data_IF_266995289441
#
_entry.id   IF_266995289441
#
_cell.length_a   1.000
_cell.length_b   1.000
_cell.length_c   1.000
_cell.angle_alpha   90.00
_cell.angle_beta   90.00
_cell.angle_gamma   90.00
#
_symmetry.space_group_name_H-M   'P 1'
#
loop_
_entity.id
_entity.type
_entity.pdbx_description
1 polymer ?
#
# COMPACT_ATOMS: atom_id res chain seq x y z
N UNK A 1 -8.42 -21.24 5.27
CA UNK A 1 -8.77 -23.15 5.59
C UNK A 1 -7.08 -23.66 6.46
N UNK A 2 -7.50 -24.35 7.42
CA UNK A 2 -6.54 -24.66 8.31
C UNK A 2 -6.11 -26.56 8.02
N UNK A 3 -5.33 -26.50 7.43
CA UNK A 3 -4.90 -27.92 7.16
C UNK A 3 -4.14 -28.80 8.35
N UNK A 4 -4.85 -29.69 8.54
CA UNK A 4 -4.29 -30.77 9.94
C UNK A 4 -4.10 -31.39 9.10
N UNK A 5 -3.07 -32.48 10.10
CA UNK A 5 -2.25 -33.00 9.55
C UNK A 5 -2.31 -34.72 10.36
N UNK A 6 -3.08 -35.20 10.03
CA UNK A 6 -3.49 -36.29 10.26
C UNK A 6 -2.18 -37.39 10.50
N UNK A 7 -2.23 -37.89 11.38
CA UNK A 7 -1.22 -39.34 12.22
C UNK A 7 -1.93 -39.92 12.18
N UNK A 8 -1.62 -41.00 11.06
CA UNK A 8 -1.87 -42.85 11.20
C UNK A 8 -1.37 -43.58 12.20
N UNK A 9 -1.73 -43.94 12.77
CA UNK A 9 -1.58 -44.82 13.93
C UNK A 9 -1.92 -46.45 13.31
N UNK A 10 -0.34 -47.34 12.97
CA UNK A 10 -1.00 -48.77 13.12
C UNK A 10 -0.45 -49.54 14.04
N UNK A 11 -1.31 -50.47 13.98
CA UNK A 11 -1.38 -51.63 15.42
C UNK A 11 -0.29 -52.64 15.20
N UNK A 12 -0.14 -53.50 15.74
CA UNK A 12 0.64 -54.51 15.75
C UNK A 12 0.79 -55.55 16.60
N UNK A 13 -0.01 -56.42 17.00
CA UNK A 13 -0.55 -57.69 17.08
C UNK A 13 0.02 -57.99 19.03
N UNK A 14 -1.17 -58.86 19.36
CA UNK A 14 -1.68 -59.69 20.79
C UNK A 14 -0.80 -60.87 20.88
N UNK A 15 0.11 -61.07 21.67
CA UNK A 15 0.30 -62.09 22.54
C UNK A 15 -0.11 -62.49 23.77
N UNK A 16 -0.83 -63.54 23.52
CA UNK A 16 -1.57 -64.13 25.12
C UNK A 16 -0.23 -64.77 25.64
N UNK A 17 0.30 -64.31 26.92
CA UNK A 17 0.54 -65.25 27.51
C UNK A 17 0.18 -65.45 29.12
N UNK A 18 0.21 -67.01 29.10
CA UNK A 18 -0.45 -67.80 30.65
C UNK A 18 -0.35 -67.08 31.89
N UNK A 19 -1.48 -67.21 32.71
CA UNK A 19 -1.50 -66.88 33.94
C UNK A 19 -1.50 -68.24 34.86
N UNK A 20 0.11 -68.19 35.47
CA UNK A 20 0.36 -69.06 36.84
C UNK A 20 -0.26 -68.31 38.15
N UNK A 21 -1.17 -69.04 39.00
CA UNK A 21 -1.48 -67.94 39.91
C UNK A 21 -0.16 -69.11 41.21
N UNK A 22 0.55 -68.17 42.11
CA UNK A 22 0.69 -68.61 43.46
C UNK A 22 2.07 -68.28 43.22
N UNK A 23 2.30 -66.50 44.36
CA UNK A 23 3.11 -66.59 45.62
C UNK A 23 2.92 -65.35 45.89
N UNK A 24 2.67 -65.24 47.57
CA UNK A 24 2.20 -64.06 47.52
C UNK A 24 3.83 -62.81 48.38
N UNK A 25 3.89 -62.22 47.08
CA UNK A 25 4.72 -61.26 47.09
C UNK A 25 4.47 -60.01 47.95
N UNK A 26 5.11 -59.79 49.15
CA UNK A 26 4.69 -58.66 49.61
C UNK A 26 4.93 -57.07 48.97
N UNK A 27 3.65 -56.47 48.40
CA UNK A 27 4.04 -54.94 47.26
C UNK A 27 3.85 -54.05 48.09
N UNK A 28 5.36 -53.62 48.44
CA UNK A 28 5.17 -52.74 48.89
C UNK A 28 4.60 -51.30 48.24
N UNK A 29 3.43 -50.40 48.61
CA UNK A 29 2.96 -49.49 47.10
C UNK A 29 3.95 -48.34 47.09
N UNK A 30 5.12 -48.70 45.90
CA UNK A 30 5.58 -48.10 45.27
C UNK A 30 4.82 -46.00 45.61
N UNK A 31 5.48 -45.41 46.37
CA UNK A 31 5.40 -44.00 46.57
C UNK A 31 5.57 -43.41 44.97
N UNK A 32 4.05 -42.42 44.94
CA UNK A 32 4.09 -41.84 44.03
C UNK A 32 5.42 -40.79 43.67
N UNK A 33 5.79 -40.88 42.98
CA UNK A 33 7.14 -40.19 42.39
C UNK A 33 6.84 -39.20 41.96
N UNK A 34 7.12 -38.34 43.00
CA UNK A 34 6.65 -36.60 42.70
C UNK A 34 7.77 -35.91 41.57
N UNK A 35 6.66 -35.79 40.73
CA UNK A 35 7.49 -35.04 39.17
C UNK A 35 8.45 -34.53 39.49
N UNK A 36 9.76 -35.08 38.99
CA UNK A 36 10.85 -34.62 39.31
C UNK A 36 11.55 -32.96 38.65
N UNK A 37 11.73 -32.18 39.28
CA UNK A 37 11.80 -30.82 38.72
C UNK A 37 12.88 -31.06 37.75
N UNK A 38 12.43 -30.49 36.40
CA UNK A 38 13.35 -30.41 35.42
C UNK A 38 14.52 -30.09 35.28
N UNK A 39 15.92 -30.36 35.55
CA UNK A 39 17.04 -29.94 35.47
C UNK A 39 17.24 -28.92 34.51
N UNK A 40 17.84 -27.70 35.44
CA UNK A 40 18.55 -26.89 34.12
C UNK A 40 19.13 -27.16 32.98
N UNK A 41 20.07 -28.60 33.14
CA UNK A 41 20.69 -29.08 31.69
C UNK A 41 19.73 -29.34 30.91
N UNK A 42 18.38 -30.21 30.88
CA UNK A 42 16.40 -30.29 30.19
C UNK A 42 16.77 -29.02 30.12
N UNK A 43 16.13 -28.21 30.89
CA UNK A 43 15.21 -27.07 30.79
C UNK A 43 16.31 -26.33 29.30
N UNK A 44 17.87 -26.18 29.56
CA UNK A 44 18.57 -25.38 28.66
C UNK A 44 18.49 -25.98 27.16
N UNK A 45 18.69 -27.02 26.95
CA UNK A 45 18.77 -27.96 25.70
C UNK A 45 17.27 -28.04 25.33
N UNK A 46 15.78 -27.68 25.52
CA UNK A 46 15.12 -27.61 24.73
C UNK A 46 13.99 -26.19 25.32
N UNK A 47 14.84 -25.36 25.57
CA UNK A 47 14.08 -24.37 25.35
C UNK A 47 14.38 -23.54 23.76
N UNK A 48 13.40 -23.07 23.60
CA UNK A 48 12.97 -22.56 22.58
C UNK A 48 12.59 -21.03 22.39
N UNK A 49 12.18 -20.36 21.39
CA UNK A 49 11.49 -19.47 20.92
C UNK A 49 9.92 -19.96 20.33
N UNK A 50 9.00 -19.50 20.89
CA UNK A 50 8.02 -19.99 20.50
C UNK A 50 6.80 -19.08 19.47
N UNK A 51 6.95 -17.76 19.64
CA UNK A 51 6.05 -16.49 19.13
C UNK A 51 6.76 -15.66 19.53
N UNK A 52 5.95 -14.31 19.01
CA UNK A 52 6.22 -13.15 19.49
C UNK A 52 5.40 -12.82 20.10
N UNK A 53 5.28 -11.92 21.36
CA UNK A 53 4.50 -10.97 22.35
C UNK A 53 3.78 -10.53 21.73
N UNK A 54 2.37 -11.09 22.10
CA UNK A 54 1.24 -9.83 21.57
C UNK A 54 1.18 -9.15 22.00
N UNK A 55 1.14 -8.03 21.26
CA UNK A 55 1.09 -6.15 21.88
C UNK A 55 2.32 -5.92 21.27
N UNK A 56 3.62 -6.91 21.23
CA UNK A 56 5.26 -5.93 21.05
C UNK A 56 5.35 -5.75 19.64
N UNK A 57 5.41 -4.73 19.33
CA UNK A 57 5.87 -4.03 18.08
C UNK A 57 7.02 -4.34 17.45
N UNK A 58 7.60 -6.17 17.47
CA UNK A 58 8.84 -6.34 16.92
C UNK A 58 9.41 -5.92 15.57
N UNK A 59 8.34 -5.52 14.46
CA UNK A 59 9.22 -4.34 13.53
C UNK A 59 9.72 -2.73 13.72
N UNK A 60 9.57 -2.44 14.88
CA UNK A 60 9.83 -1.83 15.57
C UNK A 60 11.06 -1.28 16.49
N UNK A 61 10.80 -2.32 17.28
CA UNK A 61 12.21 -3.24 18.16
C UNK A 61 13.44 -3.49 17.92
N UNK A 62 13.47 -3.57 16.44
CA UNK A 62 14.24 -5.16 15.40
C UNK A 62 14.81 -3.98 14.72
N UNK A 63 16.22 -3.72 14.29
CA UNK A 63 16.59 -3.01 13.34
C UNK A 63 16.96 -4.10 11.93
N UNK A 64 16.58 -3.65 11.27
CA UNK A 64 17.13 -4.58 9.77
C UNK A 64 18.61 -4.24 9.53
N UNK A 65 19.25 -3.20 9.40
CA UNK A 65 20.14 -3.05 9.46
C UNK A 65 21.70 -3.85 10.62
N UNK A 66 21.20 -3.91 11.81
CA UNK A 66 21.93 -4.66 13.01
C UNK A 66 21.54 -6.10 12.57
N UNK A 67 20.24 -6.60 11.67
CA UNK A 67 20.15 -7.98 11.77
C UNK A 67 21.61 -8.33 10.72
N UNK A 68 22.15 -7.67 9.48
CA UNK A 68 22.88 -7.25 8.72
C UNK A 68 24.35 -7.14 8.80
N UNK A 69 24.34 -6.51 9.50
CA UNK A 69 25.77 -5.90 10.42
C UNK A 69 26.15 -6.30 11.41
N UNK A 70 25.51 -6.63 12.28
CA UNK A 70 26.02 -7.05 13.58
C UNK A 70 24.50 -7.63 14.12
N UNK A 71 24.54 -8.73 14.30
CA UNK A 71 23.28 -9.43 14.08
C UNK A 71 23.11 -9.30 15.94
N UNK A 72 24.12 -9.80 16.98
CA UNK A 72 24.55 -9.64 18.27
C UNK A 72 23.32 -8.64 18.62
N UNK A 73 23.61 -7.18 18.06
CA UNK A 73 22.75 -6.04 18.62
C UNK A 73 21.59 -6.24 18.93
N UNK A 74 21.05 -7.03 18.22
CA UNK A 74 19.24 -7.55 18.37
C UNK A 74 19.09 -8.25 19.60
N UNK A 75 19.70 -8.57 20.34
CA UNK A 75 19.66 -9.89 21.18
C UNK A 75 18.80 -9.29 22.40
N UNK A 76 19.19 -8.38 22.64
CA UNK A 76 18.10 -7.51 23.86
C UNK A 76 16.64 -7.53 23.11
N UNK A 77 16.62 -7.04 22.29
CA UNK A 77 15.18 -6.72 21.43
C UNK A 77 14.47 -8.03 21.07
N UNK A 78 15.27 -9.02 20.92
CA UNK A 78 14.56 -10.26 20.71
C UNK A 78 14.22 -11.19 21.95
N UNK A 79 14.81 -11.21 23.19
CA UNK A 79 14.69 -11.33 24.27
C UNK A 79 13.56 -10.86 24.99
N UNK A 80 13.39 -9.34 24.61
CA UNK A 80 11.85 -8.76 24.87
C UNK A 80 10.80 -8.76 24.23
N UNK A 81 10.72 -9.44 23.29
CA UNK A 81 9.96 -9.39 22.07
C UNK A 81 9.49 -10.71 22.13
N UNK A 82 9.96 -11.27 22.09
CA UNK A 82 9.33 -13.10 22.11
C UNK A 82 9.21 -14.12 23.38
N UNK A 83 7.77 -14.68 23.06
CA UNK A 83 7.60 -15.64 24.33
C UNK A 83 8.36 -17.02 23.92
N UNK A 84 9.05 -17.46 25.32
CA UNK A 84 10.32 -18.13 25.19
C UNK A 84 9.74 -19.66 26.13
N UNK A 85 9.54 -20.84 25.28
CA UNK A 85 9.18 -22.00 26.27
C UNK A 85 10.29 -22.91 25.94
N UNK A 86 10.29 -24.20 26.98
CA UNK A 86 10.58 -25.25 27.02
C UNK A 86 10.33 -26.56 27.27
N UNK A 87 10.31 -27.66 26.57
CA UNK A 87 9.92 -28.81 26.53
C UNK A 87 10.32 -29.99 27.65
N UNK A 88 9.18 -30.30 28.94
CA UNK A 88 9.31 -30.76 29.89
C UNK A 88 9.74 -32.75 29.13
N UNK A 89 10.14 -33.45 30.28
CA UNK A 89 10.16 -34.92 30.12
C UNK A 89 9.28 -35.60 29.31
N UNK A 90 7.98 -34.80 30.25
CA UNK A 90 6.13 -35.66 29.84
C UNK A 90 5.76 -34.55 28.72
N UNK A 91 6.79 -34.01 27.64
CA UNK A 91 6.37 -33.36 26.37
C UNK A 91 4.84 -32.13 27.07
N UNK A 92 5.39 -31.78 28.21
CA UNK A 92 4.68 -30.27 28.32
C UNK A 92 5.47 -29.30 27.88
N UNK A 93 4.60 -28.30 27.33
CA UNK A 93 5.06 -26.96 27.36
C UNK A 93 5.06 -25.88 28.40
N UNK A 94 6.39 -25.36 28.80
CA UNK A 94 6.59 -24.68 29.83
C UNK A 94 6.86 -23.20 29.53
N UNK A 95 6.28 -21.89 29.64
CA UNK A 95 6.14 -20.78 29.05
C UNK A 95 7.53 -20.00 30.37
N UNK A 96 8.71 -19.50 29.87
CA UNK A 96 9.46 -19.14 30.74
C UNK A 96 9.01 -17.66 31.03
N UNK A 97 9.40 -17.63 32.37
CA UNK A 97 8.88 -16.70 33.07
C UNK A 97 9.68 -15.39 33.35
N UNK A 98 9.50 -13.93 33.58
CA UNK A 98 10.40 -13.01 33.41
C UNK A 98 11.29 -13.18 34.51
N UNK A 99 11.51 -13.72 35.73
CA UNK A 99 12.38 -13.96 36.30
C UNK A 99 13.70 -15.02 35.64
N UNK A 100 12.58 -16.37 35.06
CA UNK A 100 13.79 -16.92 34.04
C UNK A 100 14.56 -16.61 32.86
N UNK A 101 13.97 -15.71 32.42
CA UNK A 101 14.80 -14.86 31.18
C UNK A 101 15.60 -14.20 31.54
N UNK A 102 16.25 -13.86 33.04
CA UNK A 102 16.63 -12.96 33.60
C UNK A 102 18.29 -13.76 33.54
N UNK A 103 18.18 -15.33 33.13
CA UNK A 103 19.46 -16.06 32.68
C UNK A 103 19.66 -16.73 31.09
N UNK A 104 18.05 -16.17 30.68
CA UNK A 104 18.32 -16.58 28.96
C UNK A 104 19.41 -15.53 28.18
N UNK A 105 20.03 -16.21 27.41
CA UNK A 105 21.28 -15.33 26.22
C UNK A 105 20.45 -15.76 25.04
N UNK A 106 20.88 -15.32 23.93
CA UNK A 106 20.50 -15.61 22.88
C UNK A 106 21.79 -15.48 21.99
N UNK A 107 22.30 -16.34 21.04
CA UNK A 107 23.51 -16.69 20.24
C UNK A 107 23.39 -17.06 18.81
N UNK A 108 24.42 -17.06 18.03
CA UNK A 108 24.30 -17.10 17.09
C UNK A 108 23.30 -17.07 15.55
N UNK A 109 22.79 -15.87 16.22
CA UNK A 109 21.57 -15.31 15.00
C UNK A 109 21.91 -14.87 13.64
N UNK A 110 21.13 -15.20 13.09
CA UNK A 110 21.26 -15.29 11.41
C UNK A 110 19.86 -14.91 10.82
N UNK A 111 19.98 -14.20 9.55
CA UNK A 111 18.78 -13.67 9.33
C UNK A 111 18.90 -13.87 7.12
N UNK A 112 17.35 -13.98 6.68
CA UNK A 112 17.42 -14.96 5.68
C UNK A 112 16.52 -13.69 5.14
N UNK A 113 16.26 -12.80 5.16
CA UNK A 113 15.01 -11.74 4.96
C UNK A 113 13.60 -12.08 5.18
N UNK A 114 13.43 -13.45 5.21
CA UNK A 114 11.91 -13.60 5.75
C UNK A 114 12.47 -14.31 7.30
N UNK A 115 13.52 -14.75 7.79
CA UNK A 115 13.72 -15.02 9.09
C UNK A 115 14.39 -15.18 9.97
N UNK A 116 14.30 -15.12 10.99
CA UNK A 116 15.77 -14.87 12.36
C UNK A 116 15.52 -16.08 13.07
N UNK A 117 16.75 -16.74 12.56
CA UNK A 117 17.38 -17.91 13.72
C UNK A 117 18.25 -17.73 14.43
N UNK A 118 18.22 -18.13 15.67
CA UNK A 118 18.94 -18.58 16.41
C UNK A 118 19.09 -19.54 17.67
N UNK A 119 20.18 -19.82 18.80
CA UNK A 119 20.27 -20.27 19.78
C UNK A 119 19.74 -19.65 20.88
N UNK A 120 19.14 -20.76 21.33
CA UNK A 120 19.11 -19.97 22.89
C UNK A 120 20.06 -20.45 24.25
N UNK A 121 20.48 -19.89 24.80
CA UNK A 121 21.40 -20.40 26.33
C UNK A 121 20.69 -19.56 27.43
N UNK A 122 20.45 -20.80 28.14
CA UNK A 122 19.77 -20.77 29.11
C UNK A 122 20.94 -21.80 30.12
N UNK A 123 21.20 -20.38 32.20
CA UNK A 123 21.98 -20.63 32.53
C UNK A 123 23.41 -21.12 31.96
N UNK A 124 23.75 -20.88 30.86
CA UNK A 124 25.02 -21.09 29.99
C UNK A 124 24.53 -22.46 29.14
N UNK A 125 23.85 -23.12 29.39
CA UNK A 125 23.40 -24.22 28.79
C UNK A 125 22.83 -24.10 26.72
N UNK A 126 23.24 -24.33 26.16
CA UNK A 126 22.98 -23.86 24.78
C UNK A 126 21.57 -25.21 24.23
N UNK A 127 20.98 -23.97 23.83
CA UNK A 127 19.68 -25.21 23.04
C UNK A 127 20.70 -25.88 22.09
N UNK A 128 19.31 -27.13 22.15
CA UNK A 128 19.81 -28.45 20.81
C UNK A 128 19.59 -27.93 19.56
N UNK A 129 18.56 -26.97 19.12
CA UNK A 129 17.97 -26.69 17.85
C UNK A 129 18.15 -25.35 17.82
N UNK A 130 17.83 -24.82 16.43
CA UNK A 130 17.52 -22.68 16.50
C UNK A 130 16.40 -23.19 16.76
N UNK A 131 16.21 -22.09 16.95
CA UNK A 131 14.71 -21.14 17.07
C UNK A 131 14.92 -19.98 15.64
N UNK A 132 13.57 -20.28 15.00
CA UNK A 132 13.16 -19.58 13.98
C UNK A 132 11.97 -18.85 14.00
N UNK A 133 11.84 -17.42 13.48
CA UNK A 133 10.71 -16.65 14.10
C UNK A 133 10.19 -15.75 12.86
N UNK A 134 9.26 -15.89 12.21
CA UNK A 134 8.81 -14.73 10.90
C UNK A 134 9.77 -13.34 11.02
N UNK A 135 10.22 -12.92 10.04
CA UNK A 135 10.64 -11.49 10.06
C UNK A 135 10.91 -10.87 8.95
N UNK A 136 9.72 -11.13 8.37
CA UNK A 136 9.89 -10.66 6.76
C UNK A 136 10.66 -8.98 6.47
N UNK A 137 11.61 -9.16 5.56
CA UNK A 137 11.70 -7.62 5.43
C UNK A 137 10.88 -6.94 4.39
N UNK A 138 9.85 -7.37 3.76
CA UNK A 138 9.08 -6.49 3.29
C UNK A 138 7.98 -5.98 3.79
N UNK A 139 7.75 -6.62 5.44
CA UNK A 139 6.80 -6.14 6.24
C UNK A 139 7.52 -5.17 7.42
N UNK A 140 8.64 -5.41 7.40
CA UNK A 140 9.43 -3.90 8.22
C UNK A 140 9.66 -3.09 7.40
N UNK A 141 10.04 -3.10 5.52
CA UNK A 141 9.68 -2.33 5.43
C UNK A 141 8.93 -0.87 4.68
N UNK A 142 7.51 -1.63 4.63
CA UNK A 142 6.16 -1.47 4.32
C UNK A 142 6.05 -0.85 5.91
N UNK A 143 5.83 -0.87 6.72
CA UNK A 143 6.10 -0.21 8.03
C UNK A 143 6.43 1.28 7.97
N UNK A 144 7.85 0.96 7.43
CA UNK A 144 9.11 2.22 7.08
C UNK A 144 8.31 3.54 6.23
N UNK A 145 7.28 2.79 5.39
CA UNK A 145 7.09 4.00 4.10
C UNK A 145 5.57 3.85 4.43
N UNK A 146 5.23 4.79 5.00
CA UNK A 146 3.34 5.02 4.93
C UNK A 146 3.61 5.77 4.02
N UNK A 147 1.69 5.84 3.41
CA UNK A 147 1.25 7.16 2.36
C UNK A 147 1.71 8.23 3.22
N UNK A 148 2.11 9.43 2.29
CA UNK A 148 1.98 10.89 2.82
C UNK A 148 0.26 11.37 2.18
N UNK A 149 -0.47 11.40 3.14
CA UNK A 149 -1.68 11.16 2.85
C UNK A 149 -2.28 12.99 2.60
N UNK A 150 -1.43 13.47 3.13
CA UNK A 150 -1.12 15.40 3.09
C UNK A 150 -1.02 15.69 1.54
N UNK A 151 0.28 15.20 1.12
CA UNK A 151 0.22 15.13 0.03
C UNK A 151 -0.72 14.51 -1.19
N UNK A 152 -0.86 13.08 -1.22
CA UNK A 152 -2.07 12.63 -1.90
C UNK A 152 -2.60 12.81 -2.25
N UNK A 153 -3.50 13.69 -1.00
CA UNK A 153 -4.98 14.65 -1.05
C UNK A 153 -4.83 15.64 -1.67
N UNK A 154 -3.70 16.31 -1.85
CA UNK A 154 -3.30 17.74 -3.00
C UNK A 154 -3.41 16.94 -4.36
N UNK A 155 -3.54 15.95 -4.83
CA UNK A 155 -3.07 15.68 -5.96
C UNK A 155 -3.96 14.76 -6.65
N UNK A 156 -4.12 14.96 -8.24
CA UNK A 156 -4.83 13.60 -8.88
C UNK A 156 -4.04 12.60 -9.05
N UNK A 157 -4.82 11.61 -9.66
CA UNK A 157 -3.90 10.38 -9.52
C UNK A 157 -3.26 10.38 -10.83
N UNK A 158 -3.95 10.64 -11.61
CA UNK A 158 -4.13 10.60 -13.40
C UNK A 158 -2.74 11.32 -13.79
N UNK A 159 -2.74 12.41 -13.19
CA UNK A 159 -1.34 13.73 -13.49
C UNK A 159 -0.70 13.34 -12.45
N UNK A 160 -0.32 12.10 -11.65
CA UNK A 160 1.29 11.85 -10.90
C UNK A 160 1.53 10.29 -11.57
N UNK A 161 0.21 9.54 -12.31
CA UNK A 161 0.71 8.10 -13.22
C UNK A 161 1.51 9.11 -14.21
N UNK A 162 0.79 9.90 -14.90
CA UNK A 162 1.68 10.30 -16.19
C UNK A 162 3.04 10.77 -15.74
N UNK A 163 3.30 11.42 -14.91
CA UNK A 163 4.63 12.21 -13.93
C UNK A 163 5.48 11.05 -13.61
N UNK A 164 5.15 10.26 -13.36
CA UNK A 164 5.87 8.93 -12.40
C UNK A 164 7.30 8.66 -13.95
N UNK A 165 9.20 8.59 -12.96
CA UNK A 165 9.07 8.41 -11.88
C UNK A 165 9.38 9.87 -11.23
N UNK A 166 8.63 11.13 -11.50
CA UNK A 166 8.67 12.37 -11.12
C UNK A 166 8.03 12.25 -9.85
N UNK A 167 8.18 13.05 -8.35
CA UNK A 167 7.58 12.81 -7.40
C UNK A 167 7.40 11.69 -6.83
N UNK A 168 7.81 10.41 -6.97
CA UNK A 168 7.89 9.09 -6.52
C UNK A 168 8.26 9.36 -4.76
N UNK A 169 9.08 10.16 -4.11
CA UNK A 169 9.64 10.39 -3.13
C UNK A 169 8.37 11.13 -1.93
N UNK A 170 7.82 12.04 -2.62
CA UNK A 170 6.49 12.82 -2.14
C UNK A 170 5.41 11.31 -2.02
N UNK A 171 5.41 10.49 -2.45
CA UNK A 171 4.11 9.93 -1.96
C UNK A 171 3.93 9.08 -0.78
N UNK A 172 5.67 9.31 -0.13
CA UNK A 172 5.48 8.18 0.86
C UNK A 172 6.54 8.76 2.38
N UNK A 173 5.46 9.01 3.31
CA UNK A 173 6.49 9.60 4.69
C UNK A 173 7.39 8.59 4.83
N UNK A 174 9.04 8.65 4.59
CA UNK A 174 9.77 7.72 5.58
C UNK A 174 11.52 8.57 6.34
N UNK A 175 12.15 7.89 6.65
CA UNK A 175 13.39 8.58 6.75
C UNK A 175 14.23 8.42 5.64
N UNK A 176 14.54 9.81 5.21
CA UNK A 176 15.35 10.16 3.61
C UNK A 176 16.54 9.93 3.93
N UNK A 177 17.27 10.19 5.43
CA UNK A 177 18.50 10.37 5.86
C UNK A 177 19.02 8.80 5.71
N UNK A 178 18.07 8.03 5.89
CA UNK A 178 18.34 6.29 6.43
C UNK A 178 18.06 5.68 4.73
N UNK A 179 17.42 6.24 4.52
CA UNK A 179 16.20 5.42 2.95
C UNK A 179 16.65 6.43 2.02
N UNK A 180 17.02 5.74 0.72
CA UNK A 180 16.70 6.03 -0.79
C UNK A 180 15.85 5.36 -1.71
N UNK A 181 14.94 6.01 -2.07
CA UNK A 181 13.80 5.14 -3.25
C UNK A 181 14.07 5.53 -4.48
N UNK A 182 13.74 4.41 -5.45
CA UNK A 182 13.13 5.00 -6.88
C UNK A 182 12.15 3.56 -7.26
N UNK A 183 11.49 4.55 -8.15
CA UNK A 183 11.07 3.77 -9.23
C UNK A 183 10.99 2.54 -9.38
N UNK A 184 10.33 1.59 -9.89
CA UNK A 184 10.88 0.55 -10.39
C UNK A 184 9.99 0.23 -11.75
N UNK A 185 10.42 0.64 -13.19
CA UNK A 185 10.40 1.00 -14.11
C UNK A 185 9.17 -0.22 -14.38
N UNK A 186 7.91 0.34 -15.16
CA UNK A 186 6.55 -0.47 -15.69
C UNK A 186 6.78 -1.13 -14.61
N UNK A 187 6.38 -1.38 -13.12
CA UNK A 187 5.45 -1.33 -11.77
C UNK A 187 3.97 -0.51 -11.75
N UNK A 188 3.98 0.46 -12.45
CA UNK A 188 3.13 1.59 -11.98
C UNK A 188 1.53 0.29 -12.87
N UNK A 189 0.64 0.72 -11.89
CA UNK A 189 -0.74 0.15 -12.16
C UNK A 189 -1.90 1.17 -11.92
N UNK A 190 -3.27 1.49 -12.56
CA UNK A 190 -3.75 2.34 -11.63
C UNK A 190 -5.63 1.72 -11.93
N UNK A 191 -6.16 2.37 -10.73
CA UNK A 191 -7.83 2.23 -11.35
C UNK A 191 -8.32 3.65 -10.86
N UNK A 192 -8.90 4.21 -11.91
CA UNK A 192 -9.63 5.17 -12.21
C UNK A 192 -10.58 5.01 -11.56
N UNK A 193 -11.41 4.02 -11.21
CA UNK A 193 -12.54 3.95 -10.84
C UNK A 193 -12.74 3.93 -8.96
N UNK A 194 -11.65 3.14 -8.43
CA UNK A 194 -10.98 3.27 -7.22
C UNK A 194 -9.98 4.35 -6.94
N UNK A 195 -9.68 5.51 -8.25
CA UNK A 195 -8.95 6.57 -8.08
C UNK A 195 -7.52 6.06 -7.12
N UNK A 196 -6.94 5.07 -7.15
CA UNK A 196 -6.02 3.92 -6.63
C UNK A 196 -4.55 4.05 -7.47
N UNK A 197 -3.50 3.93 -7.55
CA UNK A 197 -2.22 3.81 -7.46
C UNK A 197 -1.42 2.80 -7.51
N UNK A 198 -0.73 2.07 -7.66
CA UNK A 198 0.08 0.62 -7.66
C UNK A 198 0.74 0.91 -8.46
N UNK A 199 2.40 0.42 -7.71
CA UNK A 199 3.50 0.60 -7.57
C UNK A 199 4.54 -0.04 -6.90
N UNK A 200 5.57 -0.61 -7.94
CA UNK A 200 6.61 -0.89 -6.75
C UNK A 200 7.86 0.15 -6.50
N UNK A 201 8.47 0.11 -4.98
CA UNK A 201 9.78 1.20 -5.17
C UNK A 201 10.74 0.06 -4.48
N UNK A 202 11.67 0.45 -5.27
CA UNK A 202 13.07 -0.06 -4.82
C UNK A 202 13.91 0.62 -3.64
N UNK A 203 13.86 0.22 -2.70
CA UNK A 203 14.41 0.57 -1.47
C UNK A 203 15.81 0.67 -1.10
N UNK A 204 16.81 1.31 -1.07
CA UNK A 204 18.12 1.20 -0.78
C UNK A 204 17.90 1.56 0.59
N UNK A 205 18.66 1.07 1.69
CA UNK A 205 19.00 1.36 3.10
C UNK A 205 20.69 1.36 3.35
N UNK A 206 21.25 2.98 3.67
CA UNK A 206 22.09 3.79 3.35
C UNK A 206 23.00 2.87 4.68
N UNK A 207 22.18 2.37 5.89
CA UNK A 207 22.61 1.65 7.27
C UNK A 207 23.18 0.60 7.03
N UNK A 208 22.66 -0.42 5.53
CA UNK A 208 23.56 -1.97 6.04
C UNK A 208 24.91 -1.58 4.92
N UNK A 209 25.53 -2.23 5.35
CA UNK A 209 26.91 -2.12 5.29
C UNK A 209 27.27 -2.65 3.89
N UNK A 210 26.29 -3.82 3.52
CA UNK A 210 27.01 -4.60 2.91
C UNK A 210 25.96 -4.25 1.33
N UNK A 211 26.70 -3.90 0.44
CA UNK A 211 26.14 -3.04 -0.79
C UNK A 211 24.59 -4.79 -1.48
N UNK A 212 25.23 -6.06 -1.46
CA UNK A 212 24.28 -6.37 -1.87
C UNK A 212 23.29 -6.88 -1.08
N UNK A 213 22.89 -6.32 0.00
CA UNK A 213 21.84 -6.72 0.93
C UNK A 213 21.22 -5.78 0.98
N UNK A 214 21.83 -4.29 0.89
CA UNK A 214 21.29 -2.82 1.24
C UNK A 214 19.55 -2.94 0.18
N UNK A 215 19.47 -3.25 -0.44
CA UNK A 215 18.42 -3.04 -1.62
C UNK A 215 16.98 -3.83 -1.31
N UNK A 216 16.26 -3.09 -1.09
CA UNK A 216 14.74 -4.40 -1.47
C UNK A 216 13.97 -3.64 -2.04
N UNK A 217 12.84 -4.33 -2.45
CA UNK A 217 11.23 -3.95 -3.53
C UNK A 217 10.28 -4.32 -2.54
N UNK A 218 9.81 -2.97 -2.56
CA UNK A 218 8.02 -3.23 -1.75
C UNK A 218 6.69 -2.81 -3.16
N UNK A 219 5.85 -3.60 -3.10
CA UNK A 219 4.25 -3.06 -3.81
C UNK A 219 3.95 -2.29 -2.76
N UNK A 220 3.25 -1.00 -3.75
CA UNK A 220 2.39 -0.33 -2.51
C UNK A 220 1.64 0.04 -3.21
N UNK A 221 0.32 0.01 -2.84
CA UNK A 221 -0.79 0.72 -3.22
C UNK A 221 -1.09 1.73 -2.76
N UNK A 222 -1.66 2.81 -3.56
CA UNK A 222 -1.78 4.83 -3.05
C UNK A 222 -3.18 4.72 -2.85
N UNK A 223 -3.68 5.45 -2.01
CA UNK A 223 -5.45 5.83 -2.08
C UNK A 223 -5.29 7.26 -1.48
N UNK A 224 -6.63 7.99 -1.93
CA UNK A 224 -7.03 9.17 -1.01
C UNK A 224 -6.39 10.56 -1.98
N UNK A 225 -6.19 10.22 -3.55
CA UNK A 225 -6.31 11.11 -4.03
C UNK A 225 -7.21 12.13 -4.32
N UNK A 226 -7.17 13.32 -4.53
CA UNK A 226 -8.36 14.22 -5.29
C UNK A 226 -9.71 13.45 -6.42
N UNK A 227 -10.52 13.67 -6.37
CA UNK A 227 -11.01 12.87 -7.29
C UNK A 227 -11.48 13.36 -8.59
N UNK A 228 -11.65 12.91 -9.86
CA UNK A 228 -12.83 13.45 -10.40
C UNK A 228 -13.87 14.43 -10.58
N UNK A 229 -14.51 13.97 -9.25
CA UNK A 229 -15.36 14.58 -9.07
C UNK A 229 -14.99 15.95 -8.26
N UNK A 230 -13.62 16.66 -7.67
CA UNK A 230 -13.20 17.48 -6.96
C UNK A 230 -12.86 18.39 -8.60
N UNK A 231 -11.96 17.55 -8.94
CA UNK A 231 -12.06 18.27 -10.82
C UNK A 231 -12.95 18.81 -11.39
N UNK A 232 -13.65 18.44 -11.50
CA UNK A 232 -15.01 18.88 -12.66
C UNK A 232 -16.08 19.77 -11.75
N UNK A 233 -15.24 20.38 -9.92
CA UNK A 233 -16.29 20.54 -9.68
C UNK A 233 -15.49 22.29 -9.31
N UNK A 234 -14.26 22.46 -9.93
CA UNK A 234 -13.18 22.80 -10.20
C UNK A 234 -12.69 23.27 -11.70
N UNK A 235 -13.46 22.94 -12.45
CA UNK A 235 -13.32 23.60 -13.86
C UNK A 235 -14.34 24.57 -14.16
N UNK A 236 -13.49 25.64 -15.05
CA UNK A 236 -14.44 26.71 -15.60
C UNK A 236 -14.61 26.66 -17.24
N UNK A 237 -15.15 26.67 -17.69
CA UNK A 237 -15.34 26.72 -19.51
C UNK A 237 -16.01 28.20 -20.22
N UNK A 238 -15.07 28.84 -20.69
CA UNK A 238 -15.22 29.97 -21.01
C UNK A 238 -15.55 29.72 -22.49
N UNK A 239 -15.97 30.44 -23.61
CA UNK A 239 -16.21 30.12 -25.55
C UNK A 239 -14.78 31.19 -25.80
N UNK A 240 -14.74 30.71 -26.65
CA UNK A 240 -13.69 30.91 -27.17
C UNK A 240 -14.15 31.94 -28.77
N UNK A 241 -12.84 32.61 -29.69
CA UNK A 241 -13.28 33.34 -30.93
C UNK A 241 -14.17 32.65 -31.61
N UNK A 242 -14.10 31.02 -32.06
CA UNK A 242 -15.00 30.09 -32.69
C UNK A 242 -15.99 29.88 -32.53
N UNK A 243 -16.33 29.37 -31.45
CA UNK A 243 -17.87 29.37 -30.85
C UNK A 243 -18.61 30.75 -31.25
N UNK A 244 -17.45 31.76 -30.60
CA UNK A 244 -18.43 32.95 -30.59
C UNK A 244 -19.00 33.33 -32.30
N UNK A 245 -18.02 33.20 -33.30
CA UNK A 245 -18.12 33.51 -34.70
C UNK A 245 -18.91 31.98 -35.28
N UNK A 246 -19.02 30.89 -34.85
CA UNK A 246 -19.88 29.76 -34.91
C UNK A 246 -21.70 29.99 -34.75
N UNK A 247 -21.65 30.86 -33.06
CA UNK A 247 -22.80 31.11 -32.62
C UNK A 247 -23.47 32.33 -33.91
N UNK A 248 -22.66 33.21 -34.42
CA UNK A 248 -23.38 34.44 -35.04
C UNK A 248 -23.76 33.78 -36.58
N UNK A 249 -22.82 32.88 -37.38
CA UNK A 249 -23.20 32.40 -38.43
C UNK A 249 -24.97 31.59 -38.26
N UNK A 250 -25.00 30.86 -37.43
CA UNK A 250 -26.43 30.35 -36.86
C UNK A 250 -27.27 31.08 -37.00
N UNK A 251 -26.82 31.96 -35.96
CA UNK A 251 -27.78 33.15 -36.17
C UNK A 251 -28.15 33.94 -37.30
N UNK A 252 -27.46 34.36 -38.22
CA UNK A 252 -27.44 34.85 -39.20
C UNK A 252 -28.44 33.92 -40.56
N UNK A 253 -28.64 32.59 -39.69
CA UNK A 253 -28.90 31.87 -41.00
C UNK A 253 -30.38 31.72 -40.27
N UNK A 254 -30.62 32.03 -39.08
CA UNK A 254 -32.34 31.49 -38.29
C UNK A 254 -32.55 32.71 -37.53
N UNK A 255 -32.40 33.82 -38.11
CA UNK A 255 -32.64 34.84 -37.06
C UNK A 255 -34.02 34.98 -35.85
N UNK A 256 -35.00 34.57 -36.51
CA UNK A 256 -35.71 34.37 -35.36
C UNK A 256 -35.87 33.10 -34.30
N UNK A 257 -34.85 32.82 -34.64
CA UNK A 257 -35.03 31.61 -33.24
C UNK A 257 -34.08 31.81 -32.64
N UNK A 258 -34.71 31.46 -31.14
CA UNK A 258 -34.23 31.63 -29.75
C UNK A 258 -33.54 30.44 -29.33
N UNK A 259 -34.29 29.23 -29.40
CA UNK A 259 -33.15 28.08 -29.24
C UNK A 259 -32.72 27.21 -30.55
N UNK A 260 -31.19 27.59 -30.24
CA UNK A 260 -30.36 26.94 -31.18
C UNK A 260 -29.92 25.96 -30.46
N UNK A 261 -30.23 24.66 -30.19
CA UNK A 261 -29.63 23.81 -29.55
C UNK A 261 -29.18 22.71 -30.64
N UNK A 262 -30.36 22.43 -31.15
CA UNK A 262 -30.28 21.34 -32.66
C UNK A 262 -29.05 21.85 -33.24
N UNK A 263 -28.85 23.35 -33.98
CA UNK A 263 -27.91 24.01 -34.57
C UNK A 263 -26.55 23.28 -34.94
N UNK A 264 -26.47 23.81 -33.06
CA UNK A 264 -24.80 23.40 -32.46
C UNK A 264 -24.72 22.44 -31.92
N UNK A 265 -25.46 21.49 -31.03
CA UNK A 265 -25.42 20.37 -30.99
C UNK A 265 -23.94 19.26 -31.11
N UNK A 266 -24.63 18.78 -32.34
CA UNK A 266 -23.85 17.83 -33.61
C UNK A 266 -22.02 18.48 -33.62
N UNK A 267 -21.93 19.88 -34.00
CA UNK A 267 -20.33 20.88 -34.34
C UNK A 267 -20.14 20.51 -32.39
N UNK A 268 -20.43 20.76 -31.42
CA UNK A 268 -20.19 21.53 -30.39
C UNK A 268 -19.00 19.83 -29.66
N UNK A 269 -20.52 18.62 -29.70
CA UNK A 269 -20.01 17.59 -29.03
C UNK A 269 -19.18 16.71 -29.79
N UNK A 270 -18.45 17.03 -31.01
CA UNK A 270 -17.82 17.17 -32.04
C UNK A 270 -16.51 17.41 -31.70
N UNK A 271 -16.47 19.11 -31.18
CA UNK A 271 -15.45 19.99 -31.63
C UNK A 271 -15.44 20.81 -29.99
N UNK A 272 -15.68 20.52 -29.59
CA UNK A 272 -15.55 21.33 -27.89
C UNK A 272 -14.71 22.07 -27.82
N UNK A 273 -13.28 21.44 -27.64
CA UNK A 273 -11.83 21.39 -27.65
C UNK A 273 -11.61 22.76 -28.36
N UNK A 274 -11.82 22.92 -29.66
CA UNK A 274 -11.93 23.99 -30.41
C UNK A 274 -12.96 25.31 -30.34
N UNK A 275 -14.05 24.97 -29.39
CA UNK A 275 -14.94 26.35 -28.91
C UNK A 275 -14.94 26.57 -27.76
N UNK A 276 -14.34 25.96 -26.86
CA UNK A 276 -14.52 26.14 -25.35
C UNK A 276 -12.65 26.52 -24.86
N UNK A 277 -12.84 27.23 -23.94
CA UNK A 277 -11.27 27.27 -23.42
C UNK A 277 -11.91 26.39 -22.03
N UNK A 278 -11.07 26.33 -21.17
CA UNK A 278 -11.18 25.46 -19.89
C UNK A 278 -10.15 25.63 -18.95
N UNK A 279 -10.55 26.59 -17.67
CA UNK A 279 -9.65 26.59 -16.63
C UNK A 279 -9.92 26.24 -15.33
N UNK A 280 -9.35 26.88 -14.60
CA UNK A 280 -9.75 26.30 -12.78
C UNK A 280 -10.13 27.37 -12.22
N UNK A 281 -11.42 27.25 -11.48
CA UNK A 281 -11.77 28.15 -10.43
C UNK A 281 -11.09 28.39 -10.02
N UNK A 282 -9.85 27.34 -9.14
CA UNK A 282 -9.30 28.03 -8.48
C UNK A 282 -7.85 28.93 -9.01
N UNK A 283 -7.53 28.39 -9.99
CA UNK A 283 -6.43 29.52 -11.07
C UNK A 283 -6.55 29.53 -12.20
N UNK A 284 -7.68 30.73 -11.88
CA UNK A 284 -8.22 31.09 -13.36
C UNK A 284 -7.42 31.28 -14.68
N UNK A 285 -6.70 32.15 -13.50
CA UNK A 285 -5.19 32.32 -15.04
C UNK A 285 -4.46 31.42 -16.02
N UNK A 286 -5.05 30.21 -15.67
CA UNK A 286 -4.15 28.88 -15.97
C UNK A 286 -5.15 28.02 -16.81
N UNK A 287 -4.85 28.38 -18.29
CA UNK A 287 -5.59 27.60 -19.15
C UNK A 287 -5.27 26.11 -18.95
N UNK A 288 -5.98 24.91 -19.12
CA UNK A 288 -5.62 23.45 -19.73
C UNK A 288 -5.69 23.25 -21.02
N UNK A 289 -4.46 22.38 -21.41
CA UNK A 289 -4.07 22.18 -22.69
C UNK A 289 -4.50 21.42 -22.81
N UNK A 290 -5.24 21.15 -24.36
CA UNK A 290 -6.23 20.17 -25.21
C UNK A 290 -5.18 19.72 -26.23
N UNK A 291 -5.70 18.24 -26.00
CA UNK A 291 -5.26 17.33 -27.29
C UNK A 291 -6.54 16.60 -27.81
N UNK A 292 -7.35 17.52 -29.06
CA UNK A 292 -8.45 16.82 -29.52
C UNK A 292 -9.37 16.69 -28.32
N UNK A 293 -9.88 15.85 -28.80
CA UNK A 293 -11.09 14.94 -27.72
C UNK A 293 -10.12 13.82 -26.83
N UNK A 294 -8.89 13.53 -27.01
CA UNK A 294 -8.01 12.07 -26.40
C UNK A 294 -7.27 13.00 -25.22
N UNK A 295 -7.00 14.05 -24.80
CA UNK A 295 -6.58 14.64 -23.34
C UNK A 295 -7.17 16.34 -23.05
N UNK A 296 -7.87 16.33 -22.04
CA UNK A 296 -7.20 17.96 -21.10
C UNK A 296 -6.08 17.26 -20.11
N UNK A 297 -5.16 18.36 -20.04
CA UNK A 297 -3.86 17.98 -19.04
C UNK A 297 -3.43 19.87 -18.79
N UNK A 298 -2.96 19.27 -17.65
CA UNK A 298 -2.01 20.92 -17.01
C UNK A 298 -0.34 20.47 -17.07
N UNK A 299 0.35 21.25 -17.65
CA UNK A 299 1.82 21.03 -17.37
C UNK A 299 2.44 21.77 -16.73
N UNK A 300 2.89 21.40 -15.37
CA UNK A 300 3.48 22.46 -14.83
C UNK A 300 4.81 23.28 -15.15
N UNK A 301 4.35 24.66 -15.49
CA UNK A 301 6.13 25.15 -15.97
C UNK A 301 7.34 24.96 -15.04
N UNK A 302 8.22 25.59 -15.27
CA UNK A 302 9.39 25.70 -14.94
C UNK A 302 10.72 23.85 -14.07
N UNK A 303 9.61 23.20 -14.30
CA UNK A 303 10.35 21.56 -14.29
C UNK A 303 11.03 21.35 -15.56
N UNK A 304 12.29 20.79 -15.63
CA UNK A 304 12.79 20.28 -16.25
C UNK A 304 11.98 19.08 -17.49
N UNK A 305 10.93 18.78 -17.32
CA UNK A 305 10.73 17.48 -17.94
C UNK A 305 8.94 17.35 -17.58
N UNK A 306 8.62 18.42 -17.42
CA UNK A 306 7.34 18.87 -18.09
C UNK A 306 5.89 18.02 -16.97
N UNK A 307 6.56 18.25 -15.75
CA UNK A 307 5.56 17.42 -14.95
C UNK A 307 4.00 17.77 -15.11
N UNK A 308 3.22 16.76 -15.16
CA UNK A 308 1.65 16.82 -15.28
C UNK A 308 1.02 16.55 -14.17
N UNK A 309 0.37 17.73 -13.63
CA UNK A 309 -0.76 17.51 -12.42
C UNK A 309 -1.87 17.19 -12.46
N UNK A 310 -2.78 17.68 -13.94
CA UNK A 310 -3.98 16.93 -14.33
C UNK A 310 -3.67 16.64 -15.51
N UNK A 311 -4.51 15.19 -15.16
CA UNK A 311 -4.61 14.46 -16.58
C UNK A 311 -5.81 13.96 -16.91
N UNK A 312 -6.54 14.16 -17.87
CA UNK A 312 -8.25 13.59 -17.92
C UNK A 312 -8.17 13.13 -20.15
N UNK A 313 -7.96 11.55 -19.76
CA UNK A 313 -8.28 10.90 -20.98
C UNK A 313 -9.31 10.73 -21.36
N UNK A 314 -9.76 10.98 -22.83
CA UNK A 314 -11.22 11.25 -22.75
C UNK A 314 -11.94 11.62 -22.82
N UNK A 315 -12.03 13.44 -22.09
CA UNK A 315 -13.02 14.12 -21.61
C UNK A 315 -13.95 13.84 -22.30
N UNK A 316 -15.49 13.84 -22.06
CA UNK A 316 -16.46 14.50 -22.76
C UNK A 316 -17.33 15.22 -22.35
N UNK A 317 -17.51 16.58 -22.92
CA UNK A 317 -18.35 17.42 -23.03
C UNK A 317 -19.37 17.38 -23.84
N UNK A 318 -20.53 17.64 -23.70
CA UNK A 318 -21.99 17.97 -24.35
C UNK A 318 -22.55 18.85 -24.27
N UNK A 319 -23.45 19.55 -25.61
CA UNK A 319 -23.75 20.81 -24.96
C UNK A 319 -25.57 20.53 -25.07
N UNK A 320 -25.98 20.39 -24.39
CA UNK A 320 -27.96 20.56 -23.63
C UNK A 320 -28.46 21.06 -23.64
N UNK A 321 -27.59 22.48 -23.98
CA UNK A 321 -29.14 23.30 -24.26
C UNK A 321 -28.28 25.25 -24.95
N UNK A 322 -28.75 25.74 -25.92
CA UNK A 322 -28.24 26.83 -26.37
C UNK A 322 -28.74 27.99 -26.71
N UNK A 323 -30.02 28.76 -25.69
CA UNK A 323 -30.72 29.77 -25.98
C UNK A 323 -30.36 31.32 -25.48
N UNK A 324 -30.96 31.84 -26.78
CA UNK A 324 -30.34 33.02 -27.01
C UNK A 324 -31.20 33.83 -25.96
N UNK A 325 -31.05 35.06 -24.59
CA UNK A 325 -31.26 35.22 -23.22
C UNK A 325 -31.25 36.82 -23.95
N UNK A 326 -31.83 37.98 -24.49
CA UNK A 326 -32.01 39.34 -24.42
C UNK A 326 -31.15 39.18 -26.12
N UNK A 327 -29.44 39.68 -25.76
CA UNK A 327 -28.41 39.79 -26.73
C UNK A 327 -27.25 38.86 -26.88
N UNK A 328 -27.77 37.61 -25.75
CA UNK A 328 -26.63 36.88 -25.43
C UNK A 328 -27.13 35.47 -25.57
N UNK A 329 -25.97 34.53 -26.13
CA UNK A 329 -26.55 33.22 -25.95
C UNK A 329 -25.71 32.66 -24.56
N UNK A 330 -26.99 31.62 -23.78
CA UNK A 330 -26.80 30.96 -22.82
C UNK A 330 -26.33 29.49 -23.27
N UNK A 331 -25.45 29.25 -23.21
CA UNK A 331 -25.31 27.63 -23.45
C UNK A 331 -25.08 26.51 -22.45
N UNK A 332 -25.76 25.71 -22.30
CA UNK A 332 -25.44 24.38 -20.91
C UNK A 332 -24.44 23.60 -21.65
N UNK A 333 -23.52 23.12 -20.92
CA UNK A 333 -22.74 22.34 -21.24
C UNK A 333 -22.40 21.18 -19.85
N UNK A 334 -22.75 20.29 -20.50
CA UNK A 334 -22.56 18.79 -19.44
C UNK A 334 -21.18 18.18 -19.68
N UNK A 335 -20.64 18.51 -18.86
CA UNK A 335 -19.15 17.03 -18.36
C UNK A 335 -19.87 15.65 -18.24
N UNK A 336 -19.86 14.85 -18.93
CA UNK A 336 -20.51 13.27 -18.47
C UNK A 336 -19.30 12.80 -17.78
N UNK A 337 -17.84 13.07 -18.20
CA UNK A 337 -16.81 11.93 -17.11
C UNK A 337 -15.64 12.14 -18.00
N UNK A 338 -14.53 11.48 -17.75
CA UNK A 338 -13.23 10.96 -18.18
C UNK A 338 -12.88 10.04 -17.61
N UNK A 339 -11.34 9.22 -18.16
CA UNK A 339 -10.38 8.17 -17.46
C UNK A 339 -11.65 7.22 -17.05
N UNK A 340 -12.43 6.56 -18.29
CA UNK A 340 -13.64 5.33 -17.59
C UNK A 340 -14.50 6.36 -17.10
N UNK A 341 -14.34 7.12 -16.58
CA UNK A 341 -15.25 7.22 -14.65
C UNK A 341 -16.45 8.23 -15.64
N UNK A 342 -17.55 8.08 -15.20
CA UNK A 342 -18.82 9.16 -15.15
C UNK A 342 -19.26 10.19 -14.42
N UNK A 343 -19.14 11.11 -14.62
CA UNK A 343 -19.84 12.05 -13.90
C UNK A 343 -20.47 13.06 -14.83
N UNK A 344 -21.75 13.50 -14.17
CA UNK A 344 -22.81 14.65 -14.30
C UNK A 344 -21.90 16.05 -13.69
N UNK A 345 -21.50 16.95 -14.59
CA UNK A 345 -21.58 18.33 -14.27
C UNK A 345 -22.10 18.99 -15.22
N UNK A 346 -22.50 20.05 -14.98
CA UNK A 346 -23.27 21.13 -15.74
C UNK A 346 -22.71 22.32 -15.52
N UNK A 347 -22.45 22.82 -16.71
CA UNK A 347 -21.34 24.13 -16.95
C UNK A 347 -22.91 25.14 -17.93
N UNK A 348 -22.49 26.66 -17.39
CA UNK A 348 -22.96 27.99 -18.28
C UNK A 348 -21.95 28.11 -18.79
N UNK A 349 -21.99 28.72 -20.35
CA UNK A 349 -21.48 29.08 -21.09
C UNK A 349 -22.35 30.53 -21.24
N UNK A 350 -21.63 31.82 -21.55
CA UNK A 350 -22.34 32.60 -22.03
C UNK A 350 -21.73 33.68 -23.19
N UNK A 351 -22.28 33.57 -23.97
CA UNK A 351 -21.48 34.14 -25.55
C UNK A 351 -22.26 35.85 -25.39
N UNK A 352 -21.37 36.93 -25.27
CA UNK A 352 -22.29 37.95 -25.20
C UNK A 352 -22.33 38.44 -26.58
N UNK A 353 -23.39 39.60 -26.84
CA UNK A 353 -23.47 40.40 -28.04
C UNK A 353 -23.49 39.03 -29.22
N UNK A 354 -24.13 39.05 -29.46
CA UNK A 354 -24.25 37.49 -30.47
C UNK A 354 -26.18 37.59 -31.35
N UNK A 355 -26.84 38.79 -30.79
CA UNK A 355 -27.76 39.04 -31.25
C UNK A 355 -27.31 40.52 -31.64
#
# INVERSE_FOLDING_TARGET
MIAGALLTNCGGSRDEDVINPNTPGNTQPSNPTTPSTPSDEQIGKRTYAQEWKTGVDYLSAIDIADLYNNPANVSAALKNSVKFATLTTDQKYYTLKDDDLSYLTIEDITYDKQYISFYTMYKGIKSSTKSTLKFDARDFYNKQFTTDNSYVSSKYMRGLYESLPIGIGSLFSYDSQRYQINYVADSKDRSDSNNSLSLSIKITNKKILDSSKNTFEIHKNVEGFRTLKNLADDLALTHNLDFRSKVKNVMNSNPSETDLTQHLKGSFDNNWYNLVSISLISEPSVTLSVDGQSALYRTLSGQSNGRIDIYLERPRFVLTSAVIDRRNLVAKVKFQGANEVTIDKEYTIIVPNVK
#
